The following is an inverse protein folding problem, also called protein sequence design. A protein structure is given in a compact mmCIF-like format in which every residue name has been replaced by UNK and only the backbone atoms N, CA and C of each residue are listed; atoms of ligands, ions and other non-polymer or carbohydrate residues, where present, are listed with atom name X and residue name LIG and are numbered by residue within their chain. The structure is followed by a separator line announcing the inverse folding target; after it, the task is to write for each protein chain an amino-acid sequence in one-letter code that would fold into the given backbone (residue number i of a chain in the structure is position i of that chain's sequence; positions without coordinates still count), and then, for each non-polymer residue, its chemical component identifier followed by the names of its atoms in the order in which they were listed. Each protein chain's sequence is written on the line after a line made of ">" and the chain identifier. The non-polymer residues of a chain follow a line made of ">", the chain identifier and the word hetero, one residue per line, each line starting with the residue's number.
data_IF_749474653526
#
_entry.id   IF_749474653526
#
_cell.length_a   1.000
_cell.length_b   1.000
_cell.length_c   1.000
_cell.angle_alpha   90.00
_cell.angle_beta   90.00
_cell.angle_gamma   90.00
#
_symmetry.space_group_name_H-M   'P 1'
#
loop_
_entity.id
_entity.type
_entity.pdbx_description
1 polymer ?
#
# COMPACT_ATOMS: atom_id res chain seq x y z
N UNK A 1 -19.56 5.66 -2.51
CA UNK A 1 -18.63 5.96 -3.55
C UNK A 1 -18.46 4.48 -4.76
N UNK A 2 -19.03 3.46 -4.19
CA UNK A 2 -18.74 2.21 -4.78
C UNK A 2 -20.28 1.53 -5.37
N UNK A 3 -20.46 1.31 -6.68
CA UNK A 3 -21.76 0.24 -7.28
C UNK A 3 -22.00 -0.48 -6.44
N UNK A 4 -20.68 -1.48 -6.33
CA UNK A 4 -21.24 -2.60 -5.39
C UNK A 4 -19.59 -2.51 -4.47
N UNK A 5 -19.89 -3.24 -2.98
CA UNK A 5 -18.38 -3.73 -2.40
C UNK A 5 -19.02 -5.10 -1.40
N UNK A 6 -18.13 -6.12 -1.36
CA UNK A 6 -18.13 -6.87 -0.92
C UNK A 6 -16.91 -7.31 0.42
N UNK A 7 -17.35 -7.47 1.25
CA UNK A 7 -16.75 -7.57 2.58
C UNK A 7 -16.35 -9.38 2.82
N UNK A 8 -15.31 -9.59 2.90
CA UNK A 8 -14.91 -11.34 3.97
C UNK A 8 -14.02 -10.92 4.86
N UNK A 9 -14.52 -11.30 5.94
CA UNK A 9 -13.60 -11.61 7.04
C UNK A 9 -13.81 -13.18 7.56
N UNK A 10 -12.01 -13.17 7.70
CA UNK A 10 -11.87 -14.97 8.35
C UNK A 10 -11.36 -14.58 9.44
N UNK A 11 -12.14 -15.43 10.36
CA UNK A 11 -12.09 -14.89 12.19
C UNK A 11 -12.56 -15.89 12.47
N UNK A 12 -11.96 -16.38 13.75
CA UNK A 12 -12.36 -17.20 14.77
C UNK A 12 -13.06 -19.16 13.93
N UNK A 13 -12.07 -19.01 13.00
CA UNK A 13 -12.74 -20.11 12.04
C UNK A 13 -13.52 -20.25 11.08
N UNK A 14 -14.44 -19.07 11.13
CA UNK A 14 -15.40 -18.59 10.31
C UNK A 14 -14.81 -18.11 9.28
N UNK A 15 -15.86 -17.55 7.89
CA UNK A 15 -15.73 -17.06 7.26
C UNK A 15 -17.34 -16.17 6.68
N UNK A 16 -17.18 -14.71 7.57
CA UNK A 16 -18.27 -13.56 7.81
C UNK A 16 -18.40 -12.96 5.99
N UNK A 17 -19.76 -13.01 5.78
CA UNK A 17 -19.47 -11.96 4.50
C UNK A 17 -20.56 -11.13 4.56
N UNK A 18 -20.00 -10.10 3.87
CA UNK A 18 -21.68 -8.91 4.29
C UNK A 18 -21.54 -8.08 2.69
N UNK A 19 -22.30 -7.92 1.83
CA UNK A 19 -22.71 -6.88 0.70
C UNK A 19 -23.08 -6.12 0.60
N UNK A 20 -22.57 -4.66 -0.01
CA UNK A 20 -23.57 -3.65 0.36
C UNK A 20 -23.43 -2.71 -1.57
N UNK A 21 -24.45 -2.17 -1.97
CA UNK A 21 -24.88 -1.52 -3.07
C UNK A 21 -24.65 -0.23 -3.04
N UNK A 22 -24.05 1.00 -3.05
CA UNK A 22 -24.44 2.32 -3.31
C UNK A 22 -24.12 2.73 -1.39
N UNK A 23 -23.74 1.74 -0.80
CA UNK A 23 -23.61 2.10 0.45
C UNK A 23 -24.18 1.43 1.06
N UNK A 24 -25.58 0.92 0.88
CA UNK A 24 -26.19 0.09 1.76
C UNK A 24 -26.35 -1.07 2.17
N UNK A 25 -26.84 -1.48 2.78
CA UNK A 25 -26.55 -3.04 3.37
C UNK A 25 -27.28 -3.91 2.58
N UNK A 26 -27.21 -4.92 1.89
CA UNK A 26 -28.33 -5.58 0.72
C UNK A 26 -28.69 -6.73 1.96
N UNK A 27 -27.75 -7.07 2.38
CA UNK A 27 -28.30 -8.05 3.66
C UNK A 27 -27.11 -8.40 4.80
N UNK A 28 -27.62 -8.77 6.14
CA UNK A 28 -27.21 -8.87 7.68
C UNK A 28 -25.79 -9.98 7.12
N UNK A 29 -24.78 -9.60 8.06
CA UNK A 29 -23.40 -10.41 7.96
C UNK A 29 -23.87 -11.86 7.93
N UNK A 30 -23.16 -12.36 6.94
CA UNK A 30 -23.74 -14.41 7.08
C UNK A 30 -22.74 -14.95 7.43
N UNK A 31 -22.57 -16.40 8.09
CA UNK A 31 -20.86 -16.79 7.93
C UNK A 31 -21.08 -17.84 6.60
N UNK A 32 -20.32 -17.43 5.72
CA UNK A 32 -20.40 -18.60 4.58
C UNK A 32 -19.37 -19.75 4.31
N UNK A 33 -18.59 -20.23 5.12
CA UNK A 33 -17.99 -20.90 5.44
C UNK A 33 -17.00 -21.34 7.02
N UNK A 34 -15.66 -22.33 6.83
CA UNK A 34 -14.49 -22.90 7.68
C UNK A 34 -14.13 -21.98 7.11
N UNK A 35 -12.41 -21.62 7.84
CA UNK A 35 -11.30 -21.08 7.66
C UNK A 35 -10.59 -21.57 8.78
N UNK A 36 -9.16 -21.90 8.48
CA UNK A 36 -7.94 -22.03 9.17
C UNK A 36 -7.08 -20.64 8.79
N UNK A 37 -7.74 -19.36 8.18
CA UNK A 37 -7.01 -18.27 8.04
C UNK A 37 -7.40 -17.13 8.87
N UNK A 38 -7.15 -15.90 9.23
CA UNK A 38 -7.38 -14.97 9.62
C UNK A 38 -7.07 -13.87 8.41
N UNK A 39 -7.70 -12.72 8.40
CA UNK A 39 -7.57 -11.17 7.57
C UNK A 39 -9.11 -11.32 7.13
N UNK A 40 -9.17 -9.69 6.49
CA UNK A 40 -10.25 -8.71 5.73
C UNK A 40 -9.87 -9.32 4.43
N UNK A 41 -10.71 -9.73 3.45
CA UNK A 41 -10.49 -9.04 1.93
C UNK A 41 -11.64 -8.27 1.66
N UNK A 42 -11.63 -6.74 0.77
CA UNK A 42 -12.43 -6.24 0.87
C UNK A 42 -12.39 -6.16 -1.04
N UNK A 43 -13.36 -6.02 -1.94
CA UNK A 43 -13.80 -5.95 -2.96
C UNK A 43 -14.87 -4.80 -3.48
N UNK A 44 -13.85 -4.23 -4.48
CA UNK A 44 -15.44 -2.80 -4.65
C UNK A 44 -15.05 -2.69 -6.10
N UNK A 45 -16.91 -2.06 -6.60
CA UNK A 45 -16.03 -1.23 -8.25
C UNK A 45 -16.60 0.33 -7.74
N UNK A 46 -15.74 0.85 -8.38
CA UNK A 46 -16.18 2.63 -8.46
C UNK A 46 -17.76 2.48 -8.68
N UNK A 47 -18.13 3.90 -8.38
CA UNK A 47 -19.49 3.95 -8.93
C UNK A 47 -19.30 5.20 -10.62
N UNK A 48 -19.65 4.70 -11.01
CA UNK A 48 -19.51 5.69 -12.58
C UNK A 48 -20.52 7.15 -12.70
N UNK A 49 -21.32 6.78 -11.93
CA UNK A 49 -22.38 8.66 -11.43
C UNK A 49 -21.24 8.78 -10.84
N UNK A 50 -20.49 8.65 -10.13
CA UNK A 50 -19.95 9.76 -9.15
C UNK A 50 -18.05 9.99 -9.83
N UNK A 51 -17.77 8.77 -10.18
CA UNK A 51 -15.93 8.86 -11.03
C UNK A 51 -16.22 9.19 -12.33
N UNK A 52 -16.93 9.95 -13.22
CA UNK A 52 -17.17 10.58 -14.18
C UNK A 52 -15.97 10.11 -15.43
N UNK A 53 -14.81 10.85 -14.71
CA UNK A 53 -13.30 10.99 -15.70
C UNK A 53 -13.03 9.36 -15.82
N UNK A 54 -12.72 8.55 -14.92
CA UNK A 54 -12.40 7.36 -15.36
C UNK A 54 -12.30 6.54 -13.96
N UNK A 55 -13.01 5.23 -14.16
CA UNK A 55 -13.15 4.43 -13.07
C UNK A 55 -12.46 3.07 -13.46
N UNK A 56 -11.18 2.80 -14.41
CA UNK A 56 -10.07 2.34 -14.61
C UNK A 56 -9.24 2.35 -13.64
N UNK A 57 -8.18 1.30 -13.29
CA UNK A 57 -7.00 1.65 -12.10
C UNK A 57 -6.10 1.85 -13.07
N UNK A 58 -4.61 2.82 -12.67
CA UNK A 58 -3.96 2.64 -13.51
C UNK A 58 -3.26 1.75 -12.79
N UNK A 59 -1.96 0.59 -13.43
CA UNK A 59 -1.48 -0.66 -12.33
C UNK A 59 -0.26 0.57 -11.87
N UNK A 60 0.87 1.44 -12.48
CA UNK A 60 1.66 1.65 -12.37
C UNK A 60 1.34 2.75 -11.09
N UNK A 61 0.68 3.41 -10.88
CA UNK A 61 0.29 4.61 -10.17
C UNK A 61 0.20 3.69 -8.96
N UNK A 62 -0.79 2.88 -9.06
CA UNK A 62 -1.30 1.88 -7.57
C UNK A 62 0.25 0.80 -6.89
N UNK A 63 0.84 0.10 -7.65
CA UNK A 63 2.29 -0.18 -7.98
C UNK A 63 3.29 0.77 -7.43
N UNK A 64 3.69 1.73 -7.88
CA UNK A 64 4.51 2.74 -7.12
C UNK A 64 4.17 2.78 -5.89
N UNK A 65 3.19 3.43 -5.18
CA UNK A 65 2.42 3.38 -3.85
C UNK A 65 2.47 2.39 -2.94
N UNK A 66 1.67 1.37 -3.84
CA UNK A 66 2.19 -0.14 -2.82
C UNK A 66 3.56 -0.01 -2.41
N UNK A 67 4.69 0.00 -3.70
CA UNK A 67 5.77 -0.05 -3.56
C UNK A 67 6.38 0.89 -2.22
N UNK A 68 6.25 1.79 -1.77
CA UNK A 68 6.61 2.95 -1.39
C UNK A 68 5.94 2.42 0.38
N UNK A 69 4.60 2.25 0.51
CA UNK A 69 4.29 1.66 1.70
C UNK A 69 4.94 0.34 1.80
N UNK A 70 5.48 -0.13 0.78
CA UNK A 70 6.56 -1.53 1.72
C UNK A 70 7.83 -1.37 2.03
N UNK A 71 8.47 0.22 1.30
CA UNK A 71 9.46 0.28 2.34
C UNK A 71 9.05 1.00 3.59
N UNK A 72 7.73 2.08 3.83
CA UNK A 72 7.38 2.35 4.75
C UNK A 72 7.24 1.29 5.90
N UNK A 73 6.83 0.37 5.92
CA UNK A 73 6.83 -1.33 6.98
C UNK A 73 7.13 -2.21 6.34
N UNK A 74 8.75 -2.24 7.06
CA UNK A 74 9.84 -2.94 7.34
C UNK A 74 9.59 -4.46 7.48
N UNK A 75 9.58 -4.85 6.67
CA UNK A 75 9.32 -7.01 6.73
C UNK A 75 7.91 -6.77 6.26
N UNK A 76 7.40 -5.98 5.69
CA UNK A 76 5.99 -6.11 5.41
C UNK A 76 6.00 -6.64 4.09
N UNK A 77 5.11 -7.53 3.81
CA UNK A 77 5.12 -8.28 2.30
C UNK A 77 3.73 -7.62 1.66
N UNK A 78 4.05 -6.87 0.45
CA UNK A 78 2.68 -6.76 -0.38
C UNK A 78 2.99 -6.82 -1.56
N UNK A 79 1.64 -7.50 -2.08
CA UNK A 79 1.57 -7.78 -3.76
C UNK A 79 0.93 -7.35 -4.53
N UNK A 80 0.80 -7.06 -5.63
CA UNK A 80 -0.07 -6.21 -6.69
C UNK A 80 -0.30 -6.91 -7.73
N UNK A 81 -1.60 -7.77 -8.38
CA UNK A 81 -1.29 -7.88 -9.61
C UNK A 81 -3.14 -7.66 -10.29
N UNK A 82 -3.13 -7.35 -11.30
CA UNK A 82 -3.56 -7.08 -12.50
C UNK A 82 -3.84 -8.23 -12.73
N UNK A 83 -5.59 -8.57 -13.50
CA UNK A 83 -5.72 -9.42 -13.97
C UNK A 83 -6.92 -9.41 -15.17
N UNK A 84 -6.45 -8.32 -15.89
CA UNK A 84 -7.28 -7.51 -16.99
C UNK A 84 -6.27 -8.26 -18.53
N UNK A 85 -7.66 -9.04 -19.40
CA UNK A 85 -6.66 -9.82 -20.17
C UNK A 85 -5.99 -8.83 -21.53
N UNK A 86 -4.60 -9.59 -21.31
CA UNK A 86 -3.83 -9.35 -22.22
C UNK A 86 -3.22 -7.62 -21.79
N UNK A 87 -3.27 -7.42 -20.39
CA UNK A 87 -2.36 -6.64 -19.17
C UNK A 87 -1.91 -6.99 -18.04
N UNK A 88 -2.02 -8.34 -18.00
CA UNK A 88 -1.96 -9.69 -16.64
C UNK A 88 -0.17 -9.32 -16.80
N UNK A 89 -0.27 -8.78 -14.71
CA UNK A 89 1.13 -8.75 -14.29
C UNK A 89 1.27 -8.86 -13.18
N UNK A 90 1.94 -9.40 -12.04
CA UNK A 90 2.12 -9.00 -10.66
C UNK A 90 3.64 -8.35 -10.62
N UNK A 91 3.50 -8.16 -9.40
CA UNK A 91 4.32 -7.77 -9.17
C UNK A 91 4.26 -7.77 -7.09
N UNK A 92 5.47 -7.94 -6.35
CA UNK A 92 5.84 -8.46 -4.84
C UNK A 92 6.88 -7.47 -4.39
N UNK A 93 6.57 -6.67 -3.12
CA UNK A 93 7.34 -5.78 -2.78
C UNK A 93 7.74 -6.44 -0.64
N UNK A 94 9.05 -6.20 -0.90
CA UNK A 94 9.43 -6.80 0.24
C UNK A 94 10.88 -6.35 1.06
N UNK A 95 10.84 -5.25 1.72
CA UNK A 95 11.91 -4.68 2.02
C UNK A 95 12.42 -4.42 3.50
N UNK A 96 13.24 -5.55 3.76
CA UNK A 96 13.84 -5.58 5.03
C UNK A 96 15.08 -4.28 5.64
N UNK A 97 15.09 -3.56 4.69
CA UNK A 97 15.82 -2.04 5.26
C UNK A 97 15.09 -0.91 5.58
N UNK A 98 13.50 -1.07 5.38
CA UNK A 98 12.91 -0.19 5.32
C UNK A 98 13.16 0.80 4.47
N UNK A 99 12.89 2.39 5.42
CA UNK A 99 13.14 4.13 4.41
C UNK A 99 14.66 4.22 3.81
N UNK A 100 15.78 3.24 5.04
CA UNK A 100 17.21 3.11 3.81
C UNK A 100 17.03 3.02 2.64
N UNK A 101 16.66 1.66 2.13
CA UNK A 101 16.32 1.09 0.83
C UNK A 101 15.37 1.67 -0.27
N UNK A 102 14.82 2.89 1.05
CA UNK A 102 13.67 3.98 -0.50
C UNK A 102 14.57 4.79 -0.30
N UNK A 103 15.47 5.47 0.27
CA UNK A 103 17.03 6.11 -0.32
C UNK A 103 17.54 5.45 -1.62
N UNK A 104 18.02 4.51 -1.25
CA UNK A 104 18.99 3.75 -2.18
C UNK A 104 17.81 3.74 -3.50
N UNK A 105 16.94 3.08 -3.79
CA UNK A 105 15.79 2.92 -4.87
C UNK A 105 15.61 4.78 -5.70
N UNK A 106 15.22 5.22 -4.70
CA UNK A 106 15.55 7.03 -4.99
C UNK A 106 16.59 7.79 -5.63
N UNK A 107 17.74 7.00 -5.57
CA UNK A 107 19.03 7.23 -5.75
C UNK A 107 19.35 6.19 -7.00
N UNK A 108 18.76 5.42 -7.65
CA UNK A 108 19.28 4.10 -8.56
C UNK A 108 20.26 5.25 -9.55
N UNK A 109 19.37 5.98 -9.82
CA UNK A 109 19.93 6.51 -11.12
C UNK A 109 21.02 8.07 -11.09
N UNK A 110 21.29 8.36 -9.93
CA UNK A 110 22.18 9.25 -9.69
C UNK A 110 23.27 9.32 -9.37
N UNK A 111 23.82 10.08 -8.98
CA UNK A 111 25.18 9.55 -8.61
C UNK A 111 26.07 10.21 -6.94
N UNK A 112 25.78 9.39 -6.21
CA UNK A 112 25.94 9.24 -4.39
C UNK A 112 27.11 9.89 -4.23
N UNK A 113 27.26 10.47 -3.05
CA UNK A 113 28.56 10.99 -2.68
C UNK A 113 28.80 9.94 -1.42
N UNK A 114 28.11 9.00 -0.86
CA UNK A 114 28.74 8.23 0.04
C UNK A 114 27.70 6.94 -0.47
N UNK A 115 28.27 5.60 -0.13
CA UNK A 115 27.91 4.12 -0.69
C UNK A 115 26.39 3.89 0.65
N UNK A 116 26.39 4.18 1.65
CA UNK A 116 25.34 3.72 2.41
C UNK A 116 24.78 5.23 3.23
N UNK A 117 23.45 4.73 3.11
CA UNK A 117 22.56 6.03 3.12
C UNK A 117 22.57 6.29 5.48
N UNK A 118 22.58 7.82 5.65
CA UNK A 118 23.18 7.85 6.67
C UNK A 118 21.50 7.55 7.63
N UNK A 119 21.17 6.84 8.47
CA UNK A 119 20.01 6.19 8.83
C UNK A 119 20.44 6.87 10.95
N UNK A 120 18.83 7.08 11.21
CA UNK A 120 18.84 6.99 12.62
C UNK A 120 16.92 7.10 13.09
N UNK A 121 16.64 6.83 13.98
CA UNK A 121 15.65 6.99 14.86
C UNK A 121 15.94 7.06 16.10
N UNK A 122 14.42 7.20 16.63
CA UNK A 122 13.99 8.01 18.45
C UNK A 122 12.79 7.91 18.50
N UNK A 123 12.38 7.84 19.58
CA UNK A 123 11.18 8.09 20.71
C UNK A 123 11.49 8.86 21.54
N UNK A 124 10.35 9.89 21.30
CA UNK A 124 10.13 11.25 22.44
C UNK A 124 8.96 11.22 22.70
N UNK A 125 8.45 11.71 23.74
CA UNK A 125 6.98 11.83 24.44
C UNK A 125 5.91 10.80 23.68
N UNK A 126 6.35 9.99 22.96
CA UNK A 126 5.66 8.42 22.65
C UNK A 126 5.21 9.42 21.24
N UNK A 127 6.39 9.77 20.36
CA UNK A 127 6.28 9.79 19.38
C UNK A 127 7.70 9.56 18.47
N UNK A 128 7.75 8.76 17.60
CA UNK A 128 8.64 7.73 16.91
C UNK A 128 8.95 8.88 15.70
N UNK A 129 10.08 8.67 15.47
CA UNK A 129 10.77 9.40 13.91
C UNK A 129 11.51 8.64 13.96
N UNK A 130 11.75 8.24 12.34
CA UNK A 130 12.64 7.45 11.58
C UNK A 130 13.37 8.41 10.45
N UNK A 131 14.45 8.46 10.06
CA UNK A 131 15.46 9.38 9.33
C UNK A 131 15.86 8.88 8.84
N UNK A 132 15.82 8.23 6.87
CA UNK A 132 17.22 8.27 5.99
C UNK A 132 17.53 9.11 5.44
N UNK A 133 18.69 9.35 5.15
CA UNK A 133 19.21 10.16 3.97
C UNK A 133 20.45 10.11 3.44
N UNK A 134 20.39 10.45 2.30
CA UNK A 134 21.71 10.51 1.22
C UNK A 134 22.15 12.03 0.62
N UNK A 135 23.37 12.17 0.25
CA UNK A 135 23.59 13.16 -0.37
C UNK A 135 23.81 13.11 -2.10
N UNK A 136 23.85 13.51 -3.28
CA UNK A 136 23.87 12.90 -4.29
C UNK A 136 24.71 14.34 -5.04
N UNK A 137 25.27 13.94 -5.91
CA UNK A 137 26.08 15.03 -6.50
C UNK A 137 25.40 15.83 -7.65
N UNK A 138 24.03 15.92 -7.56
CA UNK A 138 22.44 17.12 -8.07
C UNK A 138 22.44 18.12 -7.41
N UNK A 139 22.00 19.38 -7.76
CA UNK A 139 21.84 20.40 -6.80
C UNK A 139 20.03 20.48 -6.56
N UNK A 140 19.44 19.27 -6.86
CA UNK A 140 17.77 19.13 -6.57
C UNK A 140 18.09 18.34 -5.07
N UNK A 141 16.95 19.21 -4.32
CA UNK A 141 16.77 18.37 -2.79
C UNK A 141 15.35 17.57 -3.71
N UNK A 142 15.52 16.70 -2.63
CA UNK A 142 13.95 15.72 -2.42
C UNK A 142 13.29 15.50 -1.22
N UNK A 143 12.66 16.05 -0.30
CA UNK A 143 12.46 15.31 0.79
C UNK A 143 11.02 15.05 1.27
N UNK A 144 10.70 14.03 1.28
CA UNK A 144 9.70 13.27 1.45
C UNK A 144 9.55 12.85 3.11
N UNK A 145 8.59 13.38 3.43
CA UNK A 145 8.23 13.28 4.72
C UNK A 145 6.21 12.54 4.70
N UNK A 146 6.13 11.96 6.16
CA UNK A 146 5.70 10.83 6.31
C UNK A 146 5.01 10.63 8.07
N UNK A 147 3.50 10.86 8.19
CA UNK A 147 2.92 10.67 9.53
C UNK A 147 1.90 9.48 9.19
N UNK A 148 2.46 8.56 9.91
CA UNK A 148 1.85 7.21 10.37
C UNK A 148 1.32 6.57 8.58
N UNK A 149 2.59 6.41 7.65
CA UNK A 149 2.84 6.24 6.77
C UNK A 149 1.58 6.77 5.53
N UNK A 150 1.03 8.03 6.11
CA UNK A 150 0.59 8.89 5.20
C UNK A 150 1.66 9.78 4.79
N UNK A 151 1.93 10.36 3.56
CA UNK A 151 2.90 11.29 3.07
C UNK A 151 2.15 12.96 3.01
N UNK A 152 2.70 13.50 3.86
CA UNK A 152 2.63 15.12 4.12
C UNK A 152 2.96 16.37 3.39
#
# INVERSE_FOLDING_TARGET
>A
LSTSLEVKVHKNGKIHFQEYKRGLVVADLKVIGDTDKTGTTVHFTPDPEIFTETTEFDFDKLAKRIQELAFLNKGLKISISDKREGKEQSQVYHYEGGIVSYVDYLNENKEVLFENPIYTDGEMDGISVEVAMQYTGTYHENVLSFANNIHT
#
